data_IF_989418030428
#
_entry.id   IF_989418030428
#
_cell.length_a   1.000
_cell.length_b   1.000
_cell.length_c   1.000
_cell.angle_alpha   90.00
_cell.angle_beta   90.00
_cell.angle_gamma   90.00
#
_symmetry.space_group_name_H-M   'P 1'
#
loop_
_entity.id
_entity.type
_entity.pdbx_description
1 polymer ?
#
# COMPACT_ATOMS: atom_id res chain seq x y z
N UNK A 1 29.60 7.85 -9.16
CA UNK A 1 29.05 6.23 -7.77
C UNK A 1 27.57 6.37 -8.25
N UNK A 2 26.91 4.96 -8.04
CA UNK A 2 25.61 5.22 -8.17
C UNK A 2 25.18 4.67 -6.73
N UNK A 3 23.56 5.30 -6.25
CA UNK A 3 22.91 5.15 -4.40
C UNK A 3 22.97 3.93 -4.34
N UNK A 4 23.27 3.51 -3.14
CA UNK A 4 23.29 2.69 -2.50
C UNK A 4 20.90 2.71 -2.35
N UNK A 5 20.72 1.95 -2.84
CA UNK A 5 18.95 1.78 -2.88
C UNK A 5 18.60 0.23 -1.99
N UNK A 6 17.36 0.94 -1.24
CA UNK A 6 16.90 -0.24 -0.29
C UNK A 6 15.42 -0.21 -0.90
N UNK A 7 15.44 -1.47 -2.07
CA UNK A 7 13.88 -2.02 -2.57
C UNK A 7 13.81 -2.47 -1.50
N UNK A 8 11.95 -1.84 -1.38
CA UNK A 8 10.69 -2.47 -0.16
C UNK A 8 9.49 -2.34 -0.32
N UNK A 9 9.50 -4.44 0.49
CA UNK A 9 8.54 -4.49 -0.66
C UNK A 9 8.00 -5.81 0.55
N UNK A 10 6.50 -6.00 0.42
CA UNK A 10 5.82 -6.82 1.27
C UNK A 10 5.18 -8.03 0.10
N UNK A 11 6.25 -9.25 0.20
CA UNK A 11 6.45 -10.28 -0.99
C UNK A 11 4.93 -11.46 -0.77
N UNK A 12 4.72 -11.57 -1.39
CA UNK A 12 3.12 -12.77 -1.46
C UNK A 12 3.33 -13.70 -0.23
N UNK A 13 4.77 -14.66 -0.90
CA UNK A 13 4.92 -15.69 -0.40
C UNK A 13 5.34 -15.85 1.46
N UNK A 14 5.98 -14.31 1.32
CA UNK A 14 6.26 -14.16 3.25
C UNK A 14 4.60 -13.47 3.92
N UNK A 15 3.64 -13.29 3.50
CA UNK A 15 2.36 -12.88 3.84
C UNK A 15 2.16 -13.66 5.09
N UNK A 16 1.55 -12.78 6.30
CA UNK A 16 0.63 -13.51 7.47
C UNK A 16 -0.42 -14.33 6.56
N UNK A 17 -0.57 -15.80 7.24
CA UNK A 17 -1.93 -16.36 7.37
C UNK A 17 -2.61 -16.62 8.54
N UNK A 18 -3.93 -16.50 8.24
CA UNK A 18 -4.63 -16.39 9.49
C UNK A 18 -5.86 -17.91 8.90
N UNK A 19 -6.41 -18.22 9.64
CA UNK A 19 -7.46 -19.40 9.61
C UNK A 19 -8.66 -19.12 9.43
N UNK A 20 -9.33 -19.14 8.30
CA UNK A 20 -10.42 -18.66 7.33
C UNK A 20 -10.34 -17.46 6.55
N UNK A 21 -9.47 -17.13 6.05
CA UNK A 21 -8.65 -16.15 4.87
C UNK A 21 -9.22 -16.58 3.94
N UNK A 22 -10.05 -15.55 2.99
CA UNK A 22 -10.62 -16.16 1.71
C UNK A 22 -9.08 -16.36 0.54
N UNK A 23 -9.10 -16.84 -0.37
CA UNK A 23 -8.03 -16.94 -1.36
C UNK A 23 -7.57 -15.82 -1.83
N UNK A 24 -8.11 -14.78 -1.67
CA UNK A 24 -7.51 -13.41 -2.48
C UNK A 24 -7.02 -12.32 -1.59
N UNK A 25 -7.18 -12.86 0.07
CA UNK A 25 -6.62 -11.78 1.11
C UNK A 25 -5.46 -11.49 0.64
N UNK A 26 -4.03 -11.99 0.13
CA UNK A 26 -2.78 -11.37 -0.30
C UNK A 26 -2.68 -11.18 -1.78
N UNK A 27 -3.89 -10.85 -2.64
CA UNK A 27 -3.80 -10.57 -4.00
C UNK A 27 -3.19 -8.97 -4.41
N UNK A 28 -2.90 -7.98 -3.51
CA UNK A 28 -2.46 -6.80 -3.59
C UNK A 28 -1.07 -7.30 -3.51
N UNK A 29 -0.12 -8.52 -2.68
CA UNK A 29 1.10 -8.44 -2.73
C UNK A 29 1.76 -8.87 -3.60
N UNK A 30 3.05 -8.06 -3.79
CA UNK A 30 3.94 -8.35 -5.01
C UNK A 30 4.42 -9.53 -5.16
N UNK A 31 4.40 -10.51 -6.14
CA UNK A 31 5.31 -11.69 -6.95
C UNK A 31 7.39 -11.45 -6.25
N UNK A 32 8.17 -12.20 -5.95
CA UNK A 32 9.49 -12.42 -6.02
C UNK A 32 9.91 -11.99 -7.71
N UNK A 33 9.32 -12.21 -8.50
CA UNK A 33 9.83 -12.10 -9.74
C UNK A 33 9.61 -10.21 -10.44
N UNK A 34 8.33 -9.76 -9.77
CA UNK A 34 8.50 -8.45 -9.79
C UNK A 34 9.39 -7.72 -9.06
N UNK A 35 9.90 -7.89 -7.95
CA UNK A 35 11.24 -7.54 -7.23
C UNK A 35 12.58 -7.85 -7.81
N UNK A 36 12.83 -8.63 -8.56
CA UNK A 36 13.98 -9.02 -9.33
C UNK A 36 13.96 -8.22 -10.20
N UNK A 37 12.74 -7.93 -11.08
CA UNK A 37 12.74 -7.14 -12.42
C UNK A 37 13.10 -5.63 -12.08
N UNK A 38 12.61 -5.41 -11.16
CA UNK A 38 12.76 -3.86 -10.50
C UNK A 38 14.50 -3.49 -9.54
N UNK A 39 14.67 -4.92 -8.69
CA UNK A 39 16.47 -4.87 -9.00
C UNK A 39 17.27 -4.82 -9.86
N UNK A 40 17.13 -5.88 -10.77
CA UNK A 40 17.90 -5.74 -12.40
C UNK A 40 17.76 -4.66 -13.05
N UNK A 41 16.69 -3.76 -13.04
CA UNK A 41 16.37 -2.47 -14.16
C UNK A 41 17.16 -1.24 -13.01
N UNK A 42 17.32 -1.32 -11.38
CA UNK A 42 18.07 -0.17 -10.55
C UNK A 42 19.43 -0.88 -11.15
N UNK A 43 19.78 -1.56 -10.62
CA UNK A 43 20.94 -2.37 -11.01
C UNK A 43 21.86 -2.19 -12.30
N UNK A 44 21.03 -2.39 -13.17
CA UNK A 44 21.59 -2.36 -14.66
C UNK A 44 21.92 -0.55 -15.14
N UNK A 45 21.62 0.62 -14.05
CA UNK A 45 21.51 1.58 -13.73
C UNK A 45 22.83 2.17 -12.92
N UNK A 46 23.59 0.85 -12.71
CA UNK A 46 24.46 1.33 -11.68
C UNK A 46 24.69 1.65 -10.13
N UNK A 47 23.15 1.49 -9.91
CA UNK A 47 22.89 1.35 -8.32
C UNK A 47 23.12 0.18 -7.37
N UNK A 48 23.59 0.15 -6.06
CA UNK A 48 23.49 -1.59 -5.13
C UNK A 48 22.04 -0.95 -4.82
N UNK A 49 21.81 -2.19 -5.20
CA UNK A 49 20.26 -2.12 -4.74
C UNK A 49 20.33 -3.23 -3.10
N UNK A 50 19.79 -3.26 -2.20
CA UNK A 50 19.04 -4.36 -1.58
C UNK A 50 17.78 -4.34 -0.73
N UNK A 51 17.48 -5.74 -1.24
CA UNK A 51 15.53 -5.88 -0.52
C UNK A 51 15.80 -6.14 0.34
N UNK A 52 15.00 -5.43 1.23
CA UNK A 52 14.28 -5.77 2.45
C UNK A 52 12.43 -5.71 2.79
N UNK A 53 12.57 -7.14 3.28
CA UNK A 53 11.03 -6.78 3.41
C UNK A 53 10.28 -5.79 4.80
N UNK A 54 9.18 -5.14 4.40
CA UNK A 54 8.57 -4.78 4.67
C UNK A 54 8.00 -5.29 6.11
N UNK A 55 8.39 -4.69 7.22
CA UNK A 55 8.11 -5.54 8.50
C UNK A 55 8.65 -4.80 9.71
N UNK A 56 8.35 -5.43 10.89
CA UNK A 56 8.66 -5.46 12.09
C UNK A 56 10.32 -5.22 12.63
N UNK A 57 11.30 -6.02 11.64
CA UNK A 57 12.79 -5.72 11.46
C UNK A 57 13.32 -4.66 10.47
N UNK A 58 12.12 -4.04 9.97
CA UNK A 58 12.83 -3.12 8.86
C UNK A 58 13.26 -1.80 9.62
N UNK A 59 12.85 -1.45 10.69
CA UNK A 59 13.56 -0.13 11.33
C UNK A 59 14.81 -0.22 11.54
N UNK A 60 15.59 -1.80 12.44
CA UNK A 60 16.72 -1.92 12.63
C UNK A 60 17.49 -2.51 10.90
N UNK A 61 17.03 -3.07 10.36
CA UNK A 61 17.50 -3.10 8.87
C UNK A 61 17.91 -2.10 8.22
N UNK A 62 17.12 -0.71 8.13
CA UNK A 62 17.20 0.52 7.57
C UNK A 62 18.11 1.20 8.36
N UNK A 63 17.88 0.67 9.89
CA UNK A 63 19.11 1.18 10.59
C UNK A 63 20.99 1.12 10.38
N UNK A 64 20.98 -0.26 9.85
CA UNK A 64 21.95 -1.15 9.08
C UNK A 64 22.57 -0.33 7.96
N UNK A 65 21.73 -0.37 7.11
CA UNK A 65 21.86 -0.75 6.16
C UNK A 65 22.30 0.86 5.58
N UNK A 66 21.36 1.92 6.06
CA UNK A 66 21.47 3.29 5.84
C UNK A 66 21.39 3.54 4.21
N UNK A 67 20.58 3.18 3.70
CA UNK A 67 20.73 3.60 1.95
C UNK A 67 20.89 4.61 2.16
N UNK A 68 21.01 5.38 0.84
CA UNK A 68 20.49 6.74 0.50
C UNK A 68 19.32 7.40 -0.53
N UNK A 69 18.27 5.71 -0.70
CA UNK A 69 17.21 6.26 -0.72
C UNK A 69 16.34 4.85 -0.83
N UNK A 70 15.19 4.73 -0.77
CA UNK A 70 14.11 4.30 -0.72
C UNK A 70 13.23 3.77 -1.66
N UNK A 71 13.44 2.91 -2.68
CA UNK A 71 12.53 2.50 -3.61
C UNK A 71 11.32 1.63 -2.91
N UNK A 72 10.08 2.50 -2.52
CA UNK A 72 9.29 1.86 -1.45
C UNK A 72 7.83 0.90 -1.98
N UNK A 73 7.63 -0.04 -2.26
CA UNK A 73 6.81 -0.78 -3.29
C UNK A 73 5.46 -1.54 -1.97
N UNK A 74 6.21 -0.96 -0.75
CA UNK A 74 5.22 -1.91 0.48
C UNK A 74 4.02 -1.77 0.62
N UNK A 75 2.80 -2.49 0.41
CA UNK A 75 1.55 -2.79 0.98
C UNK A 75 1.06 -2.54 2.34
N UNK A 76 1.73 -3.27 3.27
CA UNK A 76 1.89 -3.69 4.31
C UNK A 76 0.98 -4.49 4.55
N UNK A 77 0.69 -5.45 5.94
CA UNK A 77 0.23 -6.65 6.39
C UNK A 77 -1.71 -6.24 6.97
N UNK A 78 -1.72 -5.29 7.89
CA UNK A 78 -2.71 -4.64 8.98
C UNK A 78 -2.81 -3.51 9.04
N UNK A 79 -4.13 -3.23 9.62
CA UNK A 79 -4.00 -1.49 10.30
C UNK A 79 -4.58 -1.12 9.23
N UNK A 80 -5.94 -0.01 9.14
CA UNK A 80 -6.68 0.55 8.10
C UNK A 80 -5.63 1.79 7.32
N UNK A 81 -4.71 1.96 7.18
CA UNK A 81 -3.41 2.94 6.83
C UNK A 81 -2.07 1.94 6.06
N UNK A 82 -2.41 0.64 6.01
CA UNK A 82 -1.02 -0.31 5.95
C UNK A 82 -0.14 -0.23 4.95
N UNK A 83 -0.37 0.94 3.58
CA UNK A 83 0.30 1.29 2.77
C UNK A 83 1.07 2.67 3.39
N UNK A 84 0.72 3.29 4.21
CA UNK A 84 1.48 4.50 4.61
C UNK A 84 2.73 4.25 6.08
N UNK A 85 2.70 3.12 6.32
CA UNK A 85 3.26 2.91 7.16
C UNK A 85 5.07 3.04 7.20
N UNK A 86 5.29 2.12 6.22
CA UNK A 86 6.67 2.55 5.12
C UNK A 86 7.15 3.73 5.07
N UNK A 87 6.57 4.77 4.62
CA UNK A 87 6.75 5.85 4.25
C UNK A 87 7.12 6.41 5.54
N UNK A 88 6.38 6.73 6.69
CA UNK A 88 6.35 7.51 7.92
C UNK A 88 7.37 6.48 8.65
N UNK A 89 7.44 5.33 8.80
CA UNK A 89 8.97 5.26 9.10
C UNK A 89 9.96 5.39 8.60
N UNK A 90 10.02 5.89 6.94
CA UNK A 90 11.23 6.48 6.24
C UNK A 90 11.29 7.60 6.25
N UNK A 91 9.86 9.03 6.48
CA UNK A 91 10.15 10.24 7.13
C UNK A 91 10.52 10.07 8.41
N UNK A 92 10.43 9.79 9.35
CA UNK A 92 10.95 9.77 10.94
C UNK A 92 12.17 9.51 10.95
N UNK A 93 13.00 8.65 9.63
CA UNK A 93 14.25 8.29 9.87
C UNK A 93 15.23 8.79 8.96
N UNK A 94 14.55 9.88 8.21
CA UNK A 94 14.90 11.28 7.51
C UNK A 94 15.75 10.23 6.10
N UNK A 95 14.94 9.35 5.70
CA UNK A 95 15.58 8.22 4.71
C UNK A 95 14.78 8.96 3.20
N UNK A 96 14.77 9.69 2.43
CA UNK A 96 14.21 9.80 1.40
C UNK A 96 13.56 8.61 0.16
N UNK A 97 12.45 8.37 -0.14
CA UNK A 97 11.71 6.96 -0.48
C UNK A 97 11.34 8.29 -2.02
N UNK A 98 10.69 6.48 -3.01
CA UNK A 98 10.12 6.97 -4.01
C UNK A 98 8.65 6.80 -4.31
N UNK A 99 7.18 7.59 -5.08
CA UNK A 99 5.87 7.52 -4.76
C UNK A 99 4.96 8.30 -3.93
N UNK A 100 4.32 8.10 -3.70
CA UNK A 100 3.10 9.13 -2.60
C UNK A 100 3.73 9.23 -1.43
N UNK A 101 3.15 10.65 -0.80
CA UNK A 101 3.71 10.93 0.70
C UNK A 101 2.40 9.92 1.49
N UNK A 102 3.09 9.92 3.07
CA UNK A 102 2.28 9.22 4.16
C UNK A 102 0.87 9.58 4.34
N UNK A 103 0.14 11.21 3.86
CA UNK A 103 -1.00 11.40 3.99
C UNK A 103 -1.71 11.26 2.45
N UNK A 104 -0.94 10.75 1.82
CA UNK A 104 -1.51 10.55 0.14
C UNK A 104 -2.05 9.22 0.23
N UNK A 105 -0.88 8.48 0.47
CA UNK A 105 -1.35 6.87 0.49
C UNK A 105 -2.60 6.59 1.89
N UNK A 106 -2.66 7.10 2.35
CA UNK A 106 -3.52 7.06 3.90
C UNK A 106 -4.86 7.23 3.55
N UNK A 107 -4.99 8.32 3.01
CA UNK A 107 -6.24 8.84 2.32
C UNK A 107 -6.62 8.13 1.04
N UNK A 108 -5.26 7.73 -0.14
CA UNK A 108 -6.15 6.83 -1.12
C UNK A 108 -6.37 5.22 -0.96
N UNK A 109 -5.86 4.63 0.16
CA UNK A 109 -6.44 3.33 0.44
C UNK A 109 -7.87 3.19 0.98
N UNK A 110 -8.59 4.26 1.77
CA UNK A 110 -9.61 4.43 1.94
C UNK A 110 -10.64 5.31 1.26
N UNK A 111 -11.18 4.65 0.16
CA UNK A 111 -12.20 4.72 -0.61
C UNK A 111 -13.01 5.75 -0.01
N UNK A 112 -13.59 5.43 0.47
CA UNK A 112 -14.75 6.44 1.26
C UNK A 112 -13.90 7.84 1.44
N UNK A 113 -13.48 8.08 2.10
CA UNK A 113 -12.37 9.54 2.77
C UNK A 113 -11.68 10.03 1.18
N UNK A 114 -11.60 9.21 0.50
CA UNK A 114 -11.00 9.79 -0.64
C UNK A 114 -11.79 10.61 -1.52
N UNK A 115 -12.94 9.63 -1.79
CA UNK A 115 -14.42 10.41 -2.39
C UNK A 115 -14.72 11.64 -1.76
N UNK A 116 -14.58 11.60 -0.14
CA UNK A 116 -14.98 12.78 0.57
C UNK A 116 -14.31 14.20 0.18
N UNK A 117 -12.95 13.87 0.23
CA UNK A 117 -12.08 14.75 -0.49
C UNK A 117 -12.11 15.96 -1.94
N UNK A 118 -12.17 14.62 -2.69
CA UNK A 118 -12.56 14.91 -3.87
C UNK A 118 -13.95 15.61 -4.19
N UNK A 119 -14.77 15.36 -3.26
CA UNK A 119 -15.86 15.96 -3.06
C UNK A 119 -15.46 16.97 -3.03
N UNK A 120 -15.29 17.86 -1.75
CA UNK A 120 -14.84 18.78 -1.19
C UNK A 120 -13.86 19.76 -2.14
N UNK A 121 -13.06 19.17 -3.15
CA UNK A 121 -12.48 19.74 -4.10
C UNK A 121 -12.92 20.11 -5.43
N UNK A 122 -14.38 19.67 -5.55
CA UNK A 122 -15.33 20.05 -6.42
C UNK A 122 -15.39 18.25 -7.52
N UNK A 123 -14.36 17.69 -7.22
CA UNK A 123 -14.22 16.64 -8.14
C UNK A 123 -15.34 15.60 -7.85
N UNK A 124 -16.37 15.07 -9.26
CA UNK A 124 -17.19 14.62 -9.57
C UNK A 124 -16.48 13.09 -9.09
N UNK A 125 -17.67 12.38 -8.02
CA UNK A 125 -16.80 11.15 -7.79
C UNK A 125 -18.67 10.49 -7.54
N UNK A 126 -18.60 8.98 -7.95
CA UNK A 126 -20.10 8.40 -8.02
C UNK A 126 -21.03 8.17 -6.30
N UNK A 127 -21.56 8.62 -5.94
CA UNK A 127 -22.98 8.76 -5.36
C UNK A 127 -22.61 7.05 -4.17
N UNK A 128 -22.47 7.12 -2.77
CA UNK A 128 -21.81 6.13 -2.45
C UNK A 128 -22.59 6.12 -0.79
N UNK A 129 -22.21 4.88 -0.27
CA UNK A 129 -22.59 4.58 1.31
C UNK A 129 -21.96 3.94 1.66
N UNK A 130 -21.35 4.32 3.01
CA UNK A 130 -20.33 2.81 3.74
C UNK A 130 -21.61 2.30 4.71
N UNK A 131 -20.74 1.43 4.66
CA UNK A 131 -22.06 -0.10 5.38
C UNK A 131 -20.72 -0.22 6.43
N UNK A 132 -21.02 -0.31 7.67
CA UNK A 132 -20.22 -1.57 8.82
C UNK A 132 -20.87 -2.70 9.13
N UNK A 133 -22.11 -2.31 8.70
CA UNK A 133 -22.94 -3.73 9.06
C UNK A 133 -23.81 -3.68 7.60
N UNK A 134 -24.22 -5.33 7.35
CA UNK A 134 -25.34 -5.62 6.10
C UNK A 134 -26.18 -5.69 6.56
N UNK A 135 -26.99 -4.94 7.55
CA UNK A 135 -28.27 -5.20 8.04
C UNK A 135 -28.61 -4.03 7.56
N UNK A 136 -27.80 -2.77 6.88
CA UNK A 136 -28.04 -1.55 7.14
C UNK A 136 -28.86 -0.96 5.86
N UNK A 137 -29.77 -0.07 6.23
CA UNK A 137 -30.36 -0.07 5.03
C UNK A 137 -30.22 1.07 3.93
N UNK A 138 -30.41 0.79 2.65
CA UNK A 138 -29.45 1.24 1.63
C UNK A 138 -30.64 2.85 1.06
N UNK A 139 -29.71 3.82 1.15
CA UNK A 139 -29.81 5.46 1.04
C UNK A 139 -30.75 5.56 0.13
N UNK A 140 -32.10 6.50 -0.45
CA UNK A 140 -32.91 6.89 -1.02
C UNK A 140 -32.23 7.32 -2.61
N UNK A 141 -30.77 7.87 -2.16
CA UNK A 141 -30.37 8.54 -3.38
C UNK A 141 -29.16 7.17 -4.20
N UNK A 142 -29.45 6.10 -3.86
CA UNK A 142 -29.04 5.07 -4.78
C UNK A 142 -30.12 4.01 -5.33
N UNK A 143 -29.79 4.25 -6.50
CA UNK A 143 -30.79 2.94 -7.33
C UNK A 143 -29.48 1.93 -8.04
N UNK A 144 -30.11 0.54 -8.61
CA UNK A 144 -29.73 -0.18 -8.93
C UNK A 144 -29.64 -0.07 -10.39
N UNK A 145 -28.82 -0.63 -10.94
CA UNK A 145 -27.12 -1.42 -10.90
C UNK A 145 -26.57 -1.19 -9.55
N UNK A 146 -26.09 -1.80 -8.56
CA UNK A 146 -25.05 -0.94 -8.07
C UNK A 146 -23.68 -2.43 -7.92
N UNK A 147 -22.53 -1.27 -7.53
CA UNK A 147 -21.07 -2.39 -7.02
C UNK A 147 -21.01 -1.83 -5.28
N UNK A 148 -20.93 -3.26 -5.21
CA UNK A 148 -20.45 -3.22 -3.61
C UNK A 148 -18.58 -3.59 -3.86
N UNK A 149 -18.11 -2.73 -2.36
CA UNK A 149 -16.60 -3.16 -2.60
C UNK A 149 -15.88 -2.94 -1.05
N UNK A 150 -15.24 -3.48 -0.66
CA UNK A 150 -14.27 -3.42 0.65
C UNK A 150 -14.00 -1.68 0.18
N UNK A 151 -13.51 -0.93 1.44
CA UNK A 151 -13.55 0.55 1.56
C UNK A 151 -11.87 0.53 1.49
N UNK A 152 -11.33 -0.49 2.01
CA UNK A 152 -9.44 -0.11 2.07
C UNK A 152 -8.91 -1.65 1.30
N UNK A 153 -9.49 -2.33 0.48
CA UNK A 153 -8.65 -3.40 -0.31
C UNK A 153 -8.86 -3.21 -2.19
N UNK A 154 -7.50 -3.96 -2.41
CA UNK A 154 -7.47 -4.00 -3.97
C UNK A 154 -7.77 -4.81 -4.69
N UNK A 155 -7.19 -4.82 -5.77
CA UNK A 155 -6.51 -6.13 -6.84
C UNK A 155 -8.74 -6.84 -6.95
N UNK A 156 -9.53 -5.85 -7.02
CA UNK A 156 -10.50 -6.63 -7.67
C UNK A 156 -10.94 -7.72 -6.20
N UNK A 157 -10.31 -7.32 -4.82
CA UNK A 157 -11.08 -8.17 -3.84
C UNK A 157 -12.72 -7.38 -3.46
N UNK A 158 -13.27 -8.36 -3.21
CA UNK A 158 -14.46 -8.48 -2.82
C UNK A 158 -15.51 -8.09 -3.49
#
# INVERSE_FOLDING_TARGET
>A
MGYKVALLANLKKNAPHHPGEPPDAHADLDSESTMLAIQAALESRGHRVTFLEGGRNLPSDLSRLRPDIAFNVCEGHQGDSREAQVPALLEMLGIPYTGSKVLTLALTLDKPMTKRVLAYAGIRTPAFQVFERGDEPLGGNLSYPLFVKPSREGTGMG
#
